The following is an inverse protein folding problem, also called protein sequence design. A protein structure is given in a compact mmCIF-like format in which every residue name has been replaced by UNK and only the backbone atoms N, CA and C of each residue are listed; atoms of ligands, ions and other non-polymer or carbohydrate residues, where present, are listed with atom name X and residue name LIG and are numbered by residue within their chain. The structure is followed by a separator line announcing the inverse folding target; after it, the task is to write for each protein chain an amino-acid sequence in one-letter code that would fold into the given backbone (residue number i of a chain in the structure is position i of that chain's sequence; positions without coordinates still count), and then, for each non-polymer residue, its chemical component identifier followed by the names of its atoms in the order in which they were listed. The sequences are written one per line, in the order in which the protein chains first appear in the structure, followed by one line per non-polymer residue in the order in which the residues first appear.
data_IF_541974327897
#
_entry.id   IF_541974327897
#
_cell.length_a   1.000
_cell.length_b   1.000
_cell.length_c   1.000
_cell.angle_alpha   90.00
_cell.angle_beta   90.00
_cell.angle_gamma   90.00
#
_symmetry.space_group_name_H-M   'P 1'
#
loop_
_entity.id
_entity.type
_entity.pdbx_description
1 polymer ?
#
# COMPACT_ATOMS: atom_id res chain seq x y z
N UNK A 1 -2.30 6.53 22.34
CA UNK A 1 -2.74 6.41 20.93
C UNK A 1 -2.39 7.09 19.70
N UNK A 2 -2.55 8.27 19.98
CA UNK A 2 -1.86 10.05 18.91
C UNK A 2 -0.13 9.60 18.71
N UNK A 3 0.38 9.46 19.91
CA UNK A 3 1.36 9.48 19.94
C UNK A 3 2.75 8.21 19.15
N UNK A 4 2.36 6.95 19.70
CA UNK A 4 2.74 6.00 19.08
C UNK A 4 2.03 5.81 17.27
N UNK A 5 0.74 6.53 17.09
CA UNK A 5 0.81 6.52 15.41
C UNK A 5 1.70 7.38 15.08
N UNK A 6 1.76 8.39 15.20
CA UNK A 6 3.11 9.53 14.56
C UNK A 6 4.30 8.92 14.61
N UNK A 7 4.66 8.24 15.83
CA UNK A 7 6.21 7.63 15.74
C UNK A 7 6.01 6.59 14.41
N UNK A 8 5.38 5.34 14.73
CA UNK A 8 5.36 4.68 13.73
C UNK A 8 4.89 5.07 12.45
N UNK A 9 4.11 6.03 12.29
CA UNK A 9 4.34 6.90 10.62
C UNK A 9 5.65 7.33 10.54
N UNK A 10 5.80 8.25 11.57
CA UNK A 10 7.43 8.54 10.74
C UNK A 10 8.62 7.32 10.74
N UNK A 11 8.74 6.24 11.36
CA UNK A 11 9.38 5.00 10.94
C UNK A 11 9.07 4.77 9.58
N UNK A 12 8.18 4.48 9.35
CA UNK A 12 7.36 3.79 8.61
C UNK A 12 7.53 4.40 7.48
N UNK A 13 7.30 5.91 7.20
CA UNK A 13 7.93 6.80 5.95
C UNK A 13 9.02 6.90 5.89
N UNK A 14 9.77 6.26 6.92
CA UNK A 14 11.57 6.28 6.38
C UNK A 14 11.94 5.38 5.84
N UNK A 15 11.41 3.90 6.34
CA UNK A 15 11.80 2.86 5.84
C UNK A 15 11.26 2.88 4.60
N UNK A 16 10.13 3.19 4.24
CA UNK A 16 9.39 3.49 2.81
C UNK A 16 9.82 3.36 1.97
N UNK A 17 10.58 5.29 2.30
CA UNK A 17 11.90 5.72 1.26
C UNK A 17 12.84 5.00 1.39
N UNK A 18 13.23 4.92 2.21
CA UNK A 18 14.62 3.57 2.25
C UNK A 18 14.57 2.93 1.05
N UNK A 19 13.13 1.85 1.38
CA UNK A 19 13.29 0.45 0.31
C UNK A 19 12.57 1.13 -1.13
N UNK A 20 12.18 2.45 -1.08
CA UNK A 20 11.75 2.87 -2.28
C UNK A 20 13.51 3.12 -3.29
N UNK A 21 14.10 3.54 -2.32
CA UNK A 21 15.64 3.84 -3.20
C UNK A 21 16.53 2.31 -3.47
N UNK A 22 16.57 2.00 -2.35
CA UNK A 22 16.95 0.54 -2.82
C UNK A 22 16.28 -0.53 -3.65
N UNK A 23 14.91 -0.05 -3.91
CA UNK A 23 14.24 -1.01 -5.46
C UNK A 23 14.77 0.29 -6.50
N UNK A 24 15.16 1.58 -6.36
CA UNK A 24 15.47 2.36 -7.26
C UNK A 24 16.98 2.14 -8.08
N UNK A 25 17.71 1.48 -6.87
CA UNK A 25 19.22 1.69 -6.94
C UNK A 25 19.53 -0.18 -7.66
N UNK A 26 18.92 -0.75 -6.48
CA UNK A 26 19.11 -2.17 -7.15
C UNK A 26 18.35 -3.15 -7.30
N UNK A 27 17.05 -2.75 -7.73
CA UNK A 27 16.28 -3.67 -8.53
C UNK A 27 16.09 -4.36 -9.34
N UNK A 28 17.27 -3.97 -10.54
CA UNK A 28 17.57 -4.69 -11.91
C UNK A 28 18.51 -5.81 -10.93
N UNK A 29 19.80 -5.61 -9.76
CA UNK A 29 20.02 -6.39 -9.87
C UNK A 29 19.41 -7.60 -8.54
N UNK A 30 18.30 -7.24 -8.23
CA UNK A 30 17.72 -8.14 -7.13
C UNK A 30 16.57 -9.17 -8.16
N UNK A 31 16.14 -8.82 -9.51
CA UNK A 31 15.61 -9.09 -10.24
C UNK A 31 16.39 -10.37 -10.97
N UNK A 32 17.66 -10.55 -11.39
CA UNK A 32 18.59 -10.92 -11.65
C UNK A 32 19.22 -12.24 -11.15
N UNK A 33 19.05 -11.97 -9.36
CA UNK A 33 19.12 -12.76 -8.19
C UNK A 33 18.23 -13.54 -8.34
N UNK A 34 16.54 -13.19 -7.70
CA UNK A 34 15.41 -14.13 -7.79
C UNK A 34 15.25 -14.91 -9.11
N UNK A 35 15.09 -14.39 -10.14
CA UNK A 35 14.81 -15.27 -11.39
C UNK A 35 16.03 -15.43 -12.51
N UNK A 36 15.77 -16.79 -12.87
CA UNK A 36 17.12 -17.00 -14.04
C UNK A 36 16.11 -17.24 -15.13
N UNK A 37 14.94 -17.34 -15.73
CA UNK A 37 14.52 -17.14 -16.90
C UNK A 37 14.43 -15.86 -17.72
N UNK A 38 15.22 -15.23 -18.81
CA UNK A 38 15.99 -14.12 -19.03
C UNK A 38 13.86 -13.37 -19.59
N UNK A 39 13.32 -13.93 -19.50
CA UNK A 39 11.83 -13.77 -20.28
C UNK A 39 11.08 -12.96 -18.78
N UNK A 40 11.39 -13.52 -17.34
CA UNK A 40 10.59 -13.42 -15.86
C UNK A 40 11.57 -11.84 -15.81
N UNK A 41 12.78 -12.18 -16.52
CA UNK A 41 13.39 -10.87 -15.55
C UNK A 41 12.90 -9.48 -16.60
N UNK A 42 13.11 -9.64 -17.79
CA UNK A 42 12.08 -8.95 -18.85
C UNK A 42 11.02 -7.95 -18.81
N UNK A 43 10.21 -8.96 -18.03
CA UNK A 43 8.87 -8.75 -17.63
C UNK A 43 8.76 -8.03 -15.96
N UNK A 44 9.31 -8.58 -14.94
CA UNK A 44 10.11 -8.14 -13.49
C UNK A 44 10.56 -6.34 -13.69
N UNK A 45 11.27 -5.95 -14.64
CA UNK A 45 11.99 -4.81 -14.95
C UNK A 45 10.83 -3.95 -14.96
N UNK A 46 10.29 -4.13 -16.38
CA UNK A 46 9.06 -3.23 -16.78
C UNK A 46 8.09 -2.72 -15.41
N UNK A 47 7.98 -3.81 -14.82
CA UNK A 47 6.87 -3.33 -13.40
C UNK A 47 7.29 -2.30 -12.18
N UNK A 48 8.85 -2.68 -12.33
CA UNK A 48 9.64 -2.30 -11.39
C UNK A 48 9.66 -0.73 -10.99
N UNK A 49 8.76 -0.08 -11.47
CA UNK A 49 8.51 0.91 -11.10
C UNK A 49 7.66 1.05 -9.88
N UNK A 50 6.43 0.57 -10.40
CA UNK A 50 5.54 0.16 -9.29
C UNK A 50 6.19 -0.21 -7.67
N UNK A 51 7.07 -1.01 -7.83
CA UNK A 51 7.58 -1.71 -7.02
C UNK A 51 8.61 -0.73 -6.20
N UNK A 52 8.78 0.58 -6.37
CA UNK A 52 10.15 1.75 -6.51
C UNK A 52 8.99 2.46 -5.57
N UNK A 53 7.58 2.67 -6.01
CA UNK A 53 6.44 3.76 -5.50
C UNK A 53 5.52 2.97 -4.46
N UNK A 54 5.11 1.46 -4.83
CA UNK A 54 4.33 0.91 -3.92
C UNK A 54 4.44 1.11 -2.07
N UNK A 55 5.58 0.90 -1.94
CA UNK A 55 6.18 1.13 -0.03
C UNK A 55 5.80 2.91 0.38
N UNK A 56 5.69 3.97 -0.55
CA UNK A 56 5.19 5.21 -0.61
C UNK A 56 3.88 5.36 -0.09
N UNK A 57 2.90 4.60 -1.14
CA UNK A 57 1.65 4.73 -1.72
C UNK A 57 1.14 3.65 -0.38
N UNK A 58 1.49 2.60 0.31
CA UNK A 58 1.07 1.60 0.90
C UNK A 58 1.15 1.98 2.22
N UNK A 59 2.32 2.76 2.82
CA UNK A 59 2.63 2.54 4.27
C UNK A 59 1.70 3.38 5.49
N UNK A 60 1.04 4.03 4.85
CA UNK A 60 -0.12 4.74 5.54
C UNK A 60 -1.08 4.08 5.82
N UNK A 61 -1.35 2.95 4.91
CA UNK A 61 -2.89 1.44 5.04
C UNK A 61 -2.03 0.80 6.25
N UNK A 62 -0.94 0.57 6.03
CA UNK A 62 0.03 -0.78 6.50
C UNK A 62 -0.02 -0.21 8.54
N UNK A 63 0.40 1.29 8.81
CA UNK A 63 0.61 1.46 10.00
C UNK A 63 -1.07 1.49 10.58
N UNK A 64 -1.81 1.96 9.63
CA UNK A 64 -3.30 2.24 10.20
C UNK A 64 -4.36 0.87 10.65
N UNK A 65 -3.76 -0.10 9.48
CA UNK A 65 -4.06 -1.50 10.12
C UNK A 65 -3.43 -1.84 11.59
N UNK A 66 -2.33 -1.78 11.40
CA UNK A 66 -2.01 -1.87 12.87
C UNK A 66 -2.34 -1.39 13.96
N UNK A 67 -2.65 0.34 13.75
CA UNK A 67 -3.65 0.70 15.06
C UNK A 67 -4.66 0.05 15.03
N UNK A 68 -5.62 -0.03 14.39
CA UNK A 68 -6.91 -0.49 14.25
C UNK A 68 -6.97 -1.51 14.92
N UNK A 69 -6.41 -2.60 14.19
CA UNK A 69 -5.84 -4.03 15.09
C UNK A 69 -5.98 -3.87 16.24
N UNK A 70 -4.67 -3.03 16.78
CA UNK A 70 -4.18 -3.00 18.41
C UNK A 70 -5.52 -2.22 19.07
N UNK A 71 -6.14 -1.82 18.87
CA UNK A 71 -7.15 -1.03 19.41
C UNK A 71 -8.79 -1.87 19.00
N UNK A 72 -8.36 -2.87 18.49
CA UNK A 72 -9.64 -4.01 18.70
C UNK A 72 -10.97 -3.39 17.72
N UNK A 73 -10.89 -2.50 17.33
CA UNK A 73 -11.84 -1.71 16.48
C UNK A 73 -12.04 -2.30 14.80
N UNK A 74 -12.27 -3.40 15.38
CA UNK A 74 -12.80 -4.74 14.04
C UNK A 74 -13.76 -4.25 12.92
N UNK A 75 -14.90 -3.55 13.85
CA UNK A 75 -16.45 -3.43 13.65
C UNK A 75 -16.28 -1.92 11.65
N UNK A 76 -15.08 -0.95 12.83
CA UNK A 76 -15.08 0.04 11.55
C UNK A 76 -13.91 0.05 10.88
N UNK A 77 -13.13 -1.10 11.05
CA UNK A 77 -12.17 -1.43 10.31
C UNK A 77 -12.60 -2.18 9.04
N UNK A 78 -13.71 -2.86 9.08
CA UNK A 78 -14.10 -3.61 8.10
C UNK A 78 -15.04 -2.41 7.16
N UNK A 79 -15.55 -1.35 7.57
CA UNK A 79 -16.57 -0.56 6.84
C UNK A 79 -15.34 0.17 6.16
N UNK A 80 -14.27 0.40 6.43
CA UNK A 80 -13.36 1.14 5.43
C UNK A 80 -12.61 0.28 4.60
N UNK A 81 -12.29 -0.95 5.20
CA UNK A 81 -11.80 -2.52 3.66
C UNK A 81 -13.33 -2.18 2.87
N UNK A 82 -14.40 -2.53 3.20
CA UNK A 82 -15.81 -2.56 2.08
C UNK A 82 -15.84 -1.55 1.23
N UNK A 83 -15.52 -0.16 1.97
CA UNK A 83 -15.59 0.93 0.85
C UNK A 83 -14.02 0.81 0.03
N UNK A 84 -13.09 0.46 0.48
CA UNK A 84 -11.38 0.17 -0.26
C UNK A 84 -11.74 -0.85 -1.49
N UNK A 85 -12.46 -1.62 -0.97
CA UNK A 85 -12.39 -2.87 -1.67
C UNK A 85 -13.55 -2.32 -3.21
N UNK A 86 -14.79 -1.52 -2.67
CA UNK A 86 -15.65 -0.83 -3.89
C UNK A 86 -14.80 -0.44 -4.74
N UNK A 87 -13.91 0.49 -4.13
CA UNK A 87 -12.97 1.45 -4.90
C UNK A 87 -12.21 0.50 -6.16
N UNK A 88 -11.40 -0.43 -5.53
CA UNK A 88 -10.85 -1.37 -5.94
C UNK A 88 -11.73 -2.50 -7.35
N UNK A 89 -12.26 -2.82 -7.33
CA UNK A 89 -13.15 -3.04 -8.03
C UNK A 89 -13.69 -2.70 -8.92
N UNK A 90 -14.02 -1.35 -8.95
CA UNK A 90 -14.27 0.02 -9.54
C UNK A 90 -13.05 0.20 -10.92
N UNK A 91 -12.38 0.58 -10.18
CA UNK A 91 -10.69 1.08 -10.35
C UNK A 91 -10.02 -0.15 -11.23
N UNK A 92 -10.05 -1.70 -11.00
CA UNK A 92 -10.02 -2.79 -11.53
C UNK A 92 -10.78 -2.58 -12.91
N UNK A 93 -11.77 -2.72 -12.70
CA UNK A 93 -12.80 -2.70 -13.96
C UNK A 93 -12.20 -1.96 -15.09
N UNK A 94 -12.06 -0.66 -14.79
CA UNK A 94 -11.45 0.59 -15.36
C UNK A 94 -10.33 0.50 -16.21
N UNK A 95 -9.41 -0.09 -15.24
CA UNK A 95 -8.00 0.39 -15.23
C UNK A 95 -7.09 -1.13 -16.16
N UNK A 96 -7.62 -2.17 -15.84
CA UNK A 96 -7.39 -3.38 -16.78
C UNK A 96 -7.19 -3.99 -17.75
N UNK A 97 -8.74 -3.49 -18.25
CA UNK A 97 -9.10 -3.11 -20.03
C UNK A 97 -7.49 -1.78 -20.62
N UNK A 98 -7.74 -0.70 -20.10
CA UNK A 98 -7.30 0.04 -20.82
C UNK A 98 -5.74 0.31 -20.40
N UNK A 99 -4.79 -0.28 -19.59
CA UNK A 99 -3.59 -0.71 -19.62
C UNK A 99 -3.24 -1.52 -18.67
N UNK A 100 -3.68 -3.13 -19.23
CA UNK A 100 -3.32 -4.33 -18.80
C UNK A 100 -3.40 -4.51 -17.59
N UNK A 101 -1.47 -5.00 -17.50
CA UNK A 101 -1.29 -5.05 -15.82
C UNK A 101 -0.75 -4.13 -15.29
N UNK A 102 -0.26 -2.86 -16.36
CA UNK A 102 0.25 -1.66 -15.50
C UNK A 102 -1.42 -0.86 -14.69
N UNK A 103 -2.75 -1.49 -15.15
CA UNK A 103 -3.92 -1.09 -14.99
C UNK A 103 -3.90 -2.02 -13.83
N UNK A 104 -3.70 -3.39 -13.58
CA UNK A 104 -3.58 -3.71 -12.32
C UNK A 104 -2.79 -3.30 -10.66
N UNK A 105 -1.60 -3.03 -11.80
CA UNK A 105 -0.80 -2.49 -10.61
C UNK A 105 -0.91 -1.01 -10.37
N UNK A 106 -1.55 -0.03 -10.73
CA UNK A 106 -2.41 0.83 -10.60
C UNK A 106 -3.37 0.55 -9.80
N UNK A 107 -4.53 -0.07 -9.91
CA UNK A 107 -5.67 -0.62 -9.17
C UNK A 107 -4.75 -1.39 -7.85
N UNK A 108 -4.22 -1.69 -7.91
CA UNK A 108 -3.90 -1.80 -6.50
C UNK A 108 -3.01 -1.13 -5.82
N UNK A 109 -2.57 0.05 -6.42
CA UNK A 109 -2.33 1.18 -5.94
C UNK A 109 -3.26 2.09 -5.32
N UNK A 110 -4.31 2.24 -5.74
CA UNK A 110 -5.44 2.51 -5.78
C UNK A 110 -6.45 2.33 -4.29
N UNK A 111 -6.13 0.57 -4.47
CA UNK A 111 -6.92 -0.39 -3.24
C UNK A 111 -5.98 -0.02 -1.65
N UNK A 112 -4.74 0.53 -2.16
CA UNK A 112 -3.78 0.66 -0.55
C UNK A 112 -3.87 2.12 -0.59
N UNK A 113 -4.01 3.18 -1.37
CA UNK A 113 -4.23 4.54 -1.13
C UNK A 113 -5.57 4.65 -0.33
N UNK A 114 -6.91 4.31 -1.26
CA UNK A 114 -8.42 4.21 -0.51
C UNK A 114 -8.54 3.80 1.00
N UNK A 115 -7.66 2.39 1.23
CA UNK A 115 -7.55 2.09 2.81
C UNK A 115 -6.87 3.18 3.59
N UNK A 116 -5.78 3.61 3.02
CA UNK A 116 -5.07 4.59 4.21
C UNK A 116 -6.03 5.78 4.27
N UNK A 117 -6.93 6.22 3.10
CA UNK A 117 -7.38 7.63 3.05
C UNK A 117 -8.89 7.34 4.00
N UNK A 118 -9.49 6.09 3.80
CA UNK A 118 -10.69 5.96 4.30
C UNK A 118 -10.59 5.62 6.02
N UNK A 119 -9.33 4.78 6.29
CA UNK A 119 -8.73 4.12 8.06
C UNK A 119 -8.21 5.90 8.85
N UNK A 120 -7.58 7.23 7.72
CA UNK A 120 -7.15 7.95 8.32
C UNK A 120 -8.24 8.89 8.19
N UNK A 121 -9.42 8.72 7.78
CA UNK A 121 -10.63 9.60 8.22
C UNK A 121 -11.66 8.93 9.32
N UNK A 122 -12.11 7.93 9.35
CA UNK A 122 -12.26 7.15 10.60
C UNK A 122 -11.74 7.00 11.78
N UNK A 123 -10.31 7.64 11.78
CA UNK A 123 -9.13 7.83 12.39
C UNK A 123 -9.38 8.46 14.32
N UNK A 124 -10.02 9.62 14.23
CA UNK A 124 -10.58 10.74 15.32
C UNK A 124 -11.79 9.86 16.00
N UNK A 125 -12.80 9.32 15.40
CA UNK A 125 -13.85 9.07 15.67
C UNK A 125 -13.19 7.78 16.27
N UNK A 126 -12.38 6.49 15.89
CA UNK A 126 -11.61 5.79 16.47
C UNK A 126 -11.36 5.90 18.36
N UNK A 127 -10.05 7.28 18.16
CA UNK A 127 -9.25 7.41 18.74
C UNK A 127 -9.89 7.80 20.09
N UNK A 128 -11.57 8.62 20.05
CA UNK A 128 -12.23 8.75 20.77
C UNK A 128 -13.07 7.78 21.25
N UNK A 129 -13.40 6.75 20.67
CA UNK A 129 -13.63 5.51 20.85
C UNK A 129 -12.87 4.50 22.24
N UNK A 130 -11.66 5.00 21.40
CA UNK A 130 -10.72 4.37 22.66
C UNK A 130 -10.18 4.61 24.35
N UNK A 131 -10.42 5.96 23.98
CA UNK A 131 -10.27 6.64 25.39
C UNK A 131 -11.15 6.54 26.68
#
# INVERSE_FOLDING_TARGET
MRQATVLSGKWGALGAVLLGVVFLALGPQIIDLMAKAPEVQAEARQYLPWLIIAPLIGIASWILDGVFIGATLTREMRRCMLLAVAIYAASLLILLPLLGNHGLWAALMVLNLARGVTMAWAYPAAERAAA
#
